data_IF_860536363338
#
_entry.id   IF_860536363338
#
_cell.length_a   1.000
_cell.length_b   1.000
_cell.length_c   1.000
_cell.angle_alpha   90.00
_cell.angle_beta   90.00
_cell.angle_gamma   90.00
#
_symmetry.space_group_name_H-M   'P 1'
#
loop_
_entity.id
_entity.type
_entity.pdbx_description
1 polymer ?
#
# COMPACT_ATOMS: atom_id res chain seq x y z
N UNK A 1 13.70 13.68 -30.26
CA UNK A 1 13.14 13.77 -29.44
C UNK A 1 12.17 12.49 -29.14
N UNK A 2 12.07 11.31 -28.77
CA UNK A 2 11.41 10.58 -28.84
C UNK A 2 10.55 11.00 -27.88
N UNK A 3 8.96 10.25 -28.60
CA UNK A 3 7.50 10.96 -28.14
C UNK A 3 7.25 10.34 -26.86
N UNK A 4 6.94 11.24 -25.50
CA UNK A 4 6.98 10.04 -24.37
C UNK A 4 5.26 9.76 -24.39
N UNK A 5 5.12 8.70 -24.36
CA UNK A 5 3.61 8.24 -24.34
C UNK A 5 2.81 8.51 -22.83
N UNK A 6 1.96 9.23 -22.63
CA UNK A 6 1.16 9.62 -21.69
C UNK A 6 -0.47 9.51 -21.43
N UNK A 7 -1.29 8.66 -19.99
CA UNK A 7 -2.21 7.96 -20.07
C UNK A 7 -2.83 8.63 -18.61
N UNK A 8 -3.94 8.93 -18.41
CA UNK A 8 -4.02 10.15 -17.06
C UNK A 8 -5.06 9.35 -16.41
N UNK A 9 -5.08 9.16 -15.00
CA UNK A 9 -6.35 8.78 -14.12
C UNK A 9 -6.72 9.72 -13.40
N UNK A 10 -8.08 10.44 -13.82
CA UNK A 10 -8.68 11.69 -12.58
C UNK A 10 -8.91 10.66 -11.82
N UNK A 11 -8.50 11.80 -10.59
CA UNK A 11 -8.60 11.38 -9.16
C UNK A 11 -10.70 11.78 -9.11
N UNK A 12 -11.16 10.60 -8.38
CA UNK A 12 -12.61 10.86 -8.21
C UNK A 12 -13.07 11.07 -6.40
N UNK A 13 -12.12 10.88 -5.97
CA UNK A 13 -11.91 11.36 -4.62
C UNK A 13 -11.86 9.70 -3.83
N UNK A 14 -12.00 8.72 -4.50
CA UNK A 14 -12.42 7.35 -3.92
C UNK A 14 -10.72 6.91 -4.00
N UNK A 15 -10.13 7.19 -2.59
CA UNK A 15 -8.73 7.42 -2.95
C UNK A 15 -7.57 5.90 -3.07
N UNK A 16 -8.66 4.58 -2.77
CA UNK A 16 -7.95 3.10 -3.27
C UNK A 16 -8.76 2.89 -4.28
N UNK A 17 -10.09 3.34 -4.74
CA UNK A 17 -10.05 2.99 -5.61
C UNK A 17 -9.43 3.89 -7.45
N UNK A 18 -9.24 4.79 -6.94
CA UNK A 18 -8.41 5.66 -7.76
C UNK A 18 -7.05 4.99 -8.18
N UNK A 19 -6.15 5.12 -6.65
CA UNK A 19 -4.84 4.83 -6.70
C UNK A 19 -4.49 3.37 -7.47
N UNK A 20 -5.73 2.07 -7.16
CA UNK A 20 -5.63 1.20 -7.58
C UNK A 20 -5.81 0.77 -8.96
N UNK A 21 -6.74 2.12 -9.70
CA UNK A 21 -6.60 2.23 -11.12
C UNK A 21 -5.80 2.13 -11.60
N UNK A 22 -4.67 3.31 -11.32
CA UNK A 22 -3.40 3.62 -11.55
C UNK A 22 -2.68 2.93 -11.91
N UNK A 23 -2.83 1.98 -10.78
CA UNK A 23 -1.68 0.94 -10.92
C UNK A 23 -2.29 -0.17 -11.62
N UNK A 24 -3.20 -0.55 -11.96
CA UNK A 24 -3.69 -1.33 -12.87
C UNK A 24 -3.73 -0.72 -14.51
N UNK A 25 -3.86 0.66 -14.49
CA UNK A 25 -3.50 0.93 -15.97
C UNK A 25 -1.91 0.71 -16.76
N UNK A 26 -0.87 1.46 -15.38
CA UNK A 26 0.46 1.03 -15.08
C UNK A 26 0.75 -0.37 -15.28
N UNK A 27 0.22 -1.44 -14.90
CA UNK A 27 0.21 -2.41 -15.47
C UNK A 27 0.32 -2.56 -17.02
N UNK A 28 -0.90 -2.40 -17.42
CA UNK A 28 -1.55 -2.63 -19.05
C UNK A 28 -0.45 -2.24 -19.78
N UNK A 29 0.15 -1.12 -19.35
CA UNK A 29 1.16 0.40 -20.11
C UNK A 29 2.58 -0.39 -20.03
N UNK A 30 2.88 -0.89 -18.72
CA UNK A 30 4.13 -1.85 -18.52
C UNK A 30 4.76 -2.91 -19.33
N UNK A 31 3.31 -3.79 -19.34
CA UNK A 31 3.15 -4.82 -19.95
C UNK A 31 3.18 -4.52 -21.81
N UNK A 32 2.50 -3.78 -22.26
CA UNK A 32 2.56 -3.53 -23.38
C UNK A 32 3.69 -2.78 -24.00
N UNK A 33 4.55 -1.95 -23.34
CA UNK A 33 5.65 -0.88 -23.60
C UNK A 33 6.82 -1.34 -22.88
N UNK A 34 6.88 -2.65 -22.14
CA UNK A 34 7.98 -3.02 -20.88
C UNK A 34 8.58 -1.67 -20.29
N UNK A 35 7.83 -0.52 -19.77
CA UNK A 35 8.55 0.06 -18.91
C UNK A 35 6.79 0.64 -18.55
N UNK A 36 6.59 1.72 -17.11
CA UNK A 36 5.69 2.35 -16.99
C UNK A 36 6.03 2.77 -15.83
N UNK A 37 5.88 4.02 -15.75
CA UNK A 37 6.29 5.36 -14.40
C UNK A 37 4.75 5.80 -13.64
N UNK A 38 4.69 5.77 -12.60
CA UNK A 38 3.28 6.56 -12.28
C UNK A 38 3.32 7.58 -11.12
N UNK A 39 3.12 8.50 -11.45
CA UNK A 39 3.42 9.61 -10.81
C UNK A 39 2.13 10.62 -10.06
N UNK A 40 2.09 10.73 -9.11
CA UNK A 40 0.77 11.40 -8.50
C UNK A 40 1.01 12.87 -8.72
N UNK A 41 0.23 13.69 -9.68
CA UNK A 41 0.22 14.79 -9.88
C UNK A 41 -0.97 15.60 -9.11
N UNK A 42 -1.43 15.36 -8.13
CA UNK A 42 -2.69 16.27 -7.31
C UNK A 42 -3.93 15.54 -7.71
N UNK A 43 -4.31 16.43 -9.33
CA UNK A 43 -5.39 16.08 -9.37
C UNK A 43 -5.85 14.58 -10.46
N UNK A 44 -4.89 14.26 -10.66
CA UNK A 44 -5.00 12.83 -11.88
C UNK A 44 -3.35 11.96 -10.77
N UNK A 45 -3.59 10.67 -11.85
CA UNK A 45 -2.17 10.21 -11.43
C UNK A 45 -1.65 9.95 -13.28
N UNK A 46 -0.60 10.11 -13.37
CA UNK A 46 0.13 10.08 -14.71
C UNK A 46 1.17 8.83 -14.88
N UNK A 47 0.61 8.18 -16.24
CA UNK A 47 1.34 6.95 -16.24
C UNK A 47 1.73 7.34 -17.76
N UNK A 48 3.44 6.93 -17.50
CA UNK A 48 4.18 7.94 -18.54
C UNK A 48 5.38 5.89 -19.12
N UNK A 49 5.14 6.70 -20.54
CA UNK A 49 6.12 5.47 -21.08
C UNK A 49 7.07 6.03 -22.03
N UNK A 50 7.96 5.81 -22.50
CA UNK A 50 9.24 6.00 -23.82
C UNK A 50 8.67 5.08 -24.66
N UNK A 51 8.33 4.00 -25.01
CA UNK A 51 8.18 2.88 -25.64
C UNK A 51 6.31 2.88 -26.26
N UNK A 52 6.67 2.53 -27.35
CA UNK A 52 5.06 2.55 -28.76
C UNK A 52 4.56 1.02 -27.61
N UNK A 53 3.11 1.00 -26.99
CA UNK A 53 2.56 -0.24 -26.97
C UNK A 53 2.67 -1.17 -28.12
N UNK A 54 2.84 -2.63 -27.45
CA UNK A 54 3.56 -3.81 -28.51
C UNK A 54 2.03 -4.60 -28.02
N UNK A 55 1.31 -4.62 -28.65
CA UNK A 55 0.00 -5.55 -28.65
C UNK A 55 -0.15 -7.28 -28.76
N UNK A 56 1.33 -7.21 -29.21
CA UNK A 56 1.70 -8.88 -29.02
C UNK A 56 1.98 -9.23 -28.04
N UNK A 57 2.77 -8.31 -27.02
CA UNK A 57 2.94 -9.19 -25.40
C UNK A 57 1.58 -8.34 -24.36
N UNK A 58 -0.09 -8.37 -24.59
CA UNK A 58 -0.90 -8.72 -24.30
C UNK A 58 -1.43 -10.00 -23.65
N UNK A 59 -0.79 -11.09 -23.70
CA UNK A 59 -1.04 -12.22 -23.20
C UNK A 59 -0.37 -12.34 -21.54
N UNK A 60 0.66 -11.55 -21.60
CA UNK A 60 1.54 -11.78 -20.81
C UNK A 60 0.73 -11.03 -19.58
N UNK A 61 -0.14 -10.61 -19.43
CA UNK A 61 -1.01 -9.39 -18.65
C UNK A 61 -1.95 -10.58 -17.19
N UNK A 62 -1.94 -11.65 -18.13
CA UNK A 62 -2.59 -12.87 -17.33
C UNK A 62 -1.37 -13.13 -15.66
N UNK A 63 -0.35 -13.17 -16.02
CA UNK A 63 1.13 -13.39 -15.30
C UNK A 63 0.64 -12.37 -13.80
N UNK A 64 -0.07 -11.01 -14.21
CA UNK A 64 -0.52 -10.34 -13.01
C UNK A 64 -1.66 -10.38 -12.53
N UNK A 65 -2.38 -11.21 -13.21
CA UNK A 65 -3.79 -11.94 -12.75
C UNK A 65 -3.69 -12.93 -11.49
N UNK A 66 -1.87 -13.26 -11.48
CA UNK A 66 -2.40 -13.84 -10.01
C UNK A 66 -3.07 -15.52 -10.21
N UNK A 67 -2.70 -16.47 -9.63
CA UNK A 67 -3.16 -17.57 -9.06
C UNK A 67 -3.98 -17.98 -7.75
N UNK A 68 -3.26 -16.96 -6.85
CA UNK A 68 -3.85 -17.08 -5.34
C UNK A 68 -4.91 -16.89 -5.80
N UNK A 69 -5.30 -17.43 -4.76
CA UNK A 69 -6.90 -17.53 -4.43
C UNK A 69 -7.13 -16.61 -3.63
N UNK A 70 -6.33 -16.48 -2.67
CA UNK A 70 -6.71 -16.21 -1.00
C UNK A 70 -5.79 -14.44 -1.33
N UNK A 71 -4.93 -14.34 -1.89
CA UNK A 71 -4.77 -12.52 -3.00
C UNK A 71 -6.13 -12.22 -3.28
N UNK A 72 -6.67 -12.73 -4.34
CA UNK A 72 -7.93 -12.44 -4.48
C UNK A 72 -9.06 -12.47 -3.27
N UNK A 73 -8.82 -13.41 -2.50
CA UNK A 73 -10.32 -12.91 -1.40
C UNK A 73 -9.80 -11.85 -0.52
N UNK A 74 -8.28 -11.87 -0.64
CA UNK A 74 -8.21 -10.49 0.42
C UNK A 74 -8.62 -9.11 -0.63
N UNK A 75 -8.38 -8.90 -1.45
CA UNK A 75 -9.00 -7.15 -2.83
C UNK A 75 -10.35 -7.51 -2.75
N UNK A 76 -11.27 -9.07 -2.47
CA UNK A 76 -12.50 -8.93 -2.85
C UNK A 76 -13.05 -9.79 -1.44
N UNK A 77 -12.73 -9.03 -0.41
CA UNK A 77 -13.60 -9.77 0.97
C UNK A 77 -14.89 -10.09 0.87
N UNK A 78 -15.49 -9.41 0.35
CA UNK A 78 -16.93 -9.07 0.35
C UNK A 78 -17.71 -10.14 -0.82
N UNK A 79 -16.56 -10.94 -1.70
CA UNK A 79 -17.54 -11.53 -2.47
C UNK A 79 -17.26 -13.08 -2.26
N UNK A 80 -18.02 -14.27 -2.91
CA UNK A 80 -17.79 -14.77 -2.24
C UNK A 80 -16.98 -15.99 -3.37
N UNK A 81 -16.18 -17.31 -3.14
CA UNK A 81 -14.73 -17.64 -3.81
C UNK A 81 -15.51 -18.24 -5.42
N UNK A 82 -16.98 -18.27 -5.08
CA UNK A 82 -17.26 -18.54 -6.93
C UNK A 82 -17.33 -17.58 -7.38
N UNK A 83 -17.63 -16.30 -6.83
CA UNK A 83 -18.05 -15.25 -8.14
C UNK A 83 -16.67 -14.59 -8.09
N UNK A 84 -15.69 -15.09 -7.43
CA UNK A 84 -14.24 -14.23 -7.74
C UNK A 84 -13.32 -15.69 -8.67
N UNK A 85 -14.26 -16.41 -8.94
CA UNK A 85 -13.28 -17.90 -9.84
C UNK A 85 -14.02 -16.80 -11.46
N UNK A 86 -15.19 -16.67 -11.07
CA UNK A 86 -15.84 -15.95 -12.46
C UNK A 86 -15.27 -15.02 -12.81
N UNK A 87 -15.01 -14.21 -12.14
CA UNK A 87 -14.54 -12.78 -12.24
C UNK A 87 -13.02 -12.79 -13.20
N UNK A 88 -12.08 -14.24 -12.52
CA UNK A 88 -10.98 -13.79 -12.83
C UNK A 88 -10.72 -14.25 -14.14
N UNK A 89 -11.93 -15.68 -14.62
CA UNK A 89 -11.90 -15.20 -15.96
C UNK A 89 -12.60 -14.31 -16.64
N UNK A 90 -13.68 -13.76 -16.48
CA UNK A 90 -13.91 -12.71 -17.26
C UNK A 90 -12.83 -11.92 -17.19
N UNK A 91 -12.05 -11.29 -16.22
CA UNK A 91 -10.58 -10.44 -16.58
C UNK A 91 -9.88 -10.80 -17.31
N UNK A 92 -9.48 -12.63 -17.21
CA UNK A 92 -8.40 -12.69 -18.24
C UNK A 92 -8.85 -12.49 -19.89
N UNK A 93 -10.27 -12.36 -20.12
CA UNK A 93 -10.77 -12.99 -21.70
C UNK A 93 -10.99 -11.02 -22.09
N UNK A 94 -11.09 -10.54 -20.63
CA UNK A 94 -11.11 -8.51 -20.83
C UNK A 94 -9.44 -8.32 -21.29
N UNK A 95 -8.67 -8.64 -20.38
CA UNK A 95 -6.93 -8.86 -20.45
C UNK A 95 -6.53 -8.96 -21.62
N UNK A 96 -6.72 -9.94 -22.20
CA UNK A 96 -6.38 -10.59 -23.29
C UNK A 96 -7.25 -9.77 -24.63
N UNK A 97 -8.39 -9.57 -24.95
CA UNK A 97 -8.45 -9.05 -26.13
C UNK A 97 -7.96 -7.38 -26.40
N UNK A 98 -7.55 -7.32 -27.58
CA UNK A 98 -6.92 -6.16 -28.08
C UNK A 98 -8.01 -4.95 -28.07
N UNK A 99 -9.40 -4.94 -28.64
CA UNK A 99 -10.23 -4.16 -28.95
C UNK A 99 -10.25 -3.38 -27.28
N UNK A 100 -10.90 -4.15 -26.50
CA UNK A 100 -10.85 -3.88 -25.14
C UNK A 100 -9.83 -2.88 -24.40
N UNK A 101 -8.39 -3.02 -24.40
CA UNK A 101 -7.64 -2.49 -23.85
C UNK A 101 -6.90 -1.01 -24.74
N UNK A 102 -7.04 -1.51 -26.74
CA UNK A 102 -7.27 0.07 -26.91
C UNK A 102 -8.16 0.48 -26.55
N UNK A 103 -9.40 0.60 -26.02
CA UNK A 103 -10.60 1.59 -25.53
C UNK A 103 -10.19 1.92 -24.21
N UNK A 104 -9.42 1.34 -23.36
CA UNK A 104 -8.97 1.35 -21.90
C UNK A 104 -8.09 2.85 -22.05
N UNK A 105 -7.20 2.51 -22.85
CA UNK A 105 -5.91 3.30 -23.29
C UNK A 105 -6.52 4.55 -24.12
N UNK A 106 -7.48 4.67 -24.62
CA UNK A 106 -8.36 6.00 -25.57
C UNK A 106 -9.40 6.10 -23.84
N UNK A 107 -9.59 6.00 -22.99
CA UNK A 107 -10.27 6.23 -21.71
C UNK A 107 -11.88 6.25 -21.64
N UNK A 108 -11.98 5.37 -23.16
CA UNK A 108 -13.40 5.04 -23.54
C UNK A 108 -13.45 4.17 -22.80
N UNK A 109 -14.50 4.51 -21.63
CA UNK A 109 -15.52 3.30 -20.44
C UNK A 109 -16.93 3.39 -20.47
N UNK A 110 -17.56 2.60 -21.46
CA UNK A 110 -18.90 2.14 -21.45
C UNK A 110 -19.56 1.06 -20.79
N UNK A 111 -18.74 0.25 -20.34
CA UNK A 111 -19.40 -1.06 -19.92
C UNK A 111 -20.32 -0.55 -18.53
N UNK A 112 -20.92 -2.10 -18.87
CA UNK A 112 -22.04 -1.91 -17.71
C UNK A 112 -21.18 -2.26 -16.52
N UNK A 113 -22.43 -1.17 -15.31
CA UNK A 113 -22.26 -0.87 -13.90
C UNK A 113 -21.82 -2.27 -13.47
N UNK A 114 -20.76 -2.68 -12.08
CA UNK A 114 -20.92 -3.45 -11.47
C UNK A 114 -21.17 -2.91 -9.85
N UNK A 115 -20.97 -3.79 -9.22
CA UNK A 115 -21.04 -3.10 -7.47
C UNK A 115 -19.50 -3.00 -6.86
N UNK A 116 -19.57 -2.21 -6.52
CA UNK A 116 -17.83 -1.50 -6.06
C UNK A 116 -17.83 -2.41 -5.03
N UNK A 117 -16.62 -3.18 -4.41
CA UNK A 117 -16.30 -4.02 -3.10
C UNK A 117 -15.80 -2.88 -2.19
N UNK A 118 -16.30 -3.16 -0.77
CA UNK A 118 -16.19 -2.25 0.04
C UNK A 118 -14.62 -2.80 0.91
N UNK A 119 -13.76 -4.05 0.29
CA UNK A 119 -12.47 -4.07 0.35
C UNK A 119 -11.58 -3.42 -0.41
N UNK A 120 -12.01 -3.47 -1.77
CA UNK A 120 -11.29 -2.17 -3.09
C UNK A 120 -11.49 -1.07 -2.71
N UNK A 121 -12.44 -0.06 -2.14
CA UNK A 121 -12.89 1.04 -1.56
C UNK A 121 -13.94 1.20 -0.20
N UNK A 122 -12.94 1.83 0.96
CA UNK A 122 -13.98 1.49 2.30
C UNK A 122 -14.85 2.59 2.16
N UNK A 123 -14.49 4.00 1.84
CA UNK A 123 -15.73 5.00 1.26
C UNK A 123 -17.09 4.48 0.49
N UNK A 124 -17.00 3.39 -0.12
CA UNK A 124 -18.64 2.63 -0.82
C UNK A 124 -19.19 1.77 0.16
N UNK A 125 -18.89 2.34 1.53
CA UNK A 125 -19.56 1.29 2.68
C UNK A 125 -20.46 2.28 2.99
N UNK A 126 -21.80 1.43 3.75
CA UNK A 126 -23.06 2.41 4.14
C UNK A 126 -22.83 2.88 5.45
N UNK A 127 -23.04 4.29 5.46
CA UNK A 127 -22.62 4.80 6.81
C UNK A 127 -21.49 5.42 7.07
N UNK A 128 -20.47 5.64 6.15
CA UNK A 128 -19.38 6.26 5.67
C UNK A 128 -19.21 7.10 4.86
N UNK A 129 -20.46 7.27 4.07
CA UNK A 129 -21.00 7.95 3.11
C UNK A 129 -22.19 9.12 3.98
N UNK A 130 -21.67 10.47 4.29
CA UNK A 130 -22.70 11.50 4.79
C UNK A 130 -23.63 11.19 5.45
N UNK A 131 -23.72 11.37 6.56
CA UNK A 131 -25.16 11.19 7.57
C UNK A 131 -26.10 11.85 6.86
N UNK A 132 -27.14 11.13 5.79
CA UNK A 132 -28.05 11.67 5.36
C UNK A 132 -29.52 11.19 6.56
N UNK A 133 -29.93 12.91 6.67
CA UNK A 133 -30.94 13.42 7.55
C UNK A 133 -32.43 12.32 7.52
N UNK A 134 -32.84 11.62 5.93
CA UNK A 134 -33.94 10.97 6.19
C UNK A 134 -33.78 9.61 5.56
N UNK A 135 -34.86 8.94 5.78
CA UNK A 135 -34.69 7.07 5.27
C UNK A 135 -33.74 6.26 4.66
N UNK A 136 -33.58 5.39 5.50
CA UNK A 136 -32.28 4.90 5.53
C UNK A 136 -32.65 3.57 4.07
N UNK A 137 -32.46 4.44 3.06
CA UNK A 137 -31.77 3.08 1.84
C UNK A 137 -30.87 3.70 0.92
N UNK A 138 -29.48 3.77 1.42
CA UNK A 138 -28.50 3.75 0.77
C UNK A 138 -28.16 2.57 -0.20
N UNK A 139 -28.14 3.11 -1.55
CA UNK A 139 -27.86 2.11 -2.79
C UNK A 139 -26.11 1.58 -2.81
N UNK A 140 -26.29 0.75 -3.09
CA UNK A 140 -24.57 -0.43 -3.77
C UNK A 140 -24.02 0.55 -4.61
N UNK A 141 -23.11 1.38 -4.68
CA UNK A 141 -21.87 1.90 -5.38
C UNK A 141 -21.89 1.15 -6.49
N UNK A 142 -21.86 1.55 -7.60
CA UNK A 142 -21.49 1.22 -8.98
C UNK A 142 -20.42 1.47 -9.94
N UNK A 143 -19.64 0.96 -10.37
CA UNK A 143 -18.75 1.72 -11.47
C UNK A 143 -18.65 0.70 -13.18
N UNK A 144 -17.99 1.39 -13.41
CA UNK A 144 -18.12 0.47 -14.94
C UNK A 144 -17.16 -0.98 -14.72
N UNK A 145 -17.42 -1.61 -15.63
CA UNK A 145 -16.32 -3.18 -15.10
C UNK A 145 -15.24 -2.73 -15.86
N UNK A 146 -14.60 -1.95 -16.50
CA UNK A 146 -13.43 -1.74 -16.81
C UNK A 146 -12.40 -1.10 -15.59
N UNK A 147 -13.32 -0.12 -15.30
CA UNK A 147 -12.19 0.41 -13.95
C UNK A 147 -12.46 -0.45 -13.17
N UNK A 148 -13.50 -1.07 -12.66
CA UNK A 148 -13.20 -2.10 -11.66
C UNK A 148 -12.63 -3.31 -11.99
N UNK A 149 -12.39 -3.87 -13.00
CA UNK A 149 -11.26 -4.81 -13.69
C UNK A 149 -9.68 -4.29 -13.44
N UNK A 150 -9.54 -2.81 -14.18
CA UNK A 150 -8.10 -1.90 -13.81
C UNK A 150 -7.73 -2.11 -12.18
N UNK A 151 -9.16 -1.68 -11.30
CA UNK A 151 -8.85 -1.39 -10.12
C UNK A 151 -8.33 -2.47 -9.40
N UNK A 152 -8.96 -3.95 -9.70
CA UNK A 152 -8.86 -5.37 -9.29
C UNK A 152 -7.22 -5.82 -9.58
N UNK A 153 -6.83 -5.13 -11.09
CA UNK A 153 -5.66 -5.45 -11.71
C UNK A 153 -4.44 -4.88 -11.04
N UNK A 154 -5.09 -3.55 -10.38
CA UNK A 154 -4.18 -2.89 -9.70
C UNK A 154 -3.40 -3.49 -8.01
N UNK A 155 -5.20 -3.52 -7.71
CA UNK A 155 -4.86 -3.90 -5.74
C UNK A 155 -4.20 -5.27 -5.75
N UNK A 156 -4.35 -6.83 -6.24
CA UNK A 156 -3.83 -7.32 -6.21
C UNK A 156 -2.65 -7.36 -6.36
N UNK A 157 -1.83 -6.54 -7.54
CA UNK A 157 -0.18 -6.26 -7.41
C UNK A 157 0.67 -5.54 -6.56
N UNK A 158 0.08 -4.73 -5.82
CA UNK A 158 0.45 -3.71 -5.66
C UNK A 158 -0.11 -3.57 -4.16
N UNK A 159 -0.89 -4.01 -3.11
CA UNK A 159 -1.75 -4.38 -2.04
C UNK A 159 -0.72 -5.16 -1.12
N UNK A 160 -0.63 -4.90 0.25
CA UNK A 160 0.26 -5.40 0.95
C UNK A 160 -0.89 -6.18 2.06
N UNK A 161 -1.61 -6.89 2.25
CA UNK A 161 -2.44 -7.19 3.02
C UNK A 161 -1.96 -8.12 4.27
N UNK A 162 -2.22 -7.55 5.24
CA UNK A 162 -2.16 -8.42 6.95
C UNK A 162 -3.30 -8.90 7.66
N UNK A 163 -3.71 -9.70 8.00
CA UNK A 163 -4.95 -9.72 9.33
C UNK A 163 -4.69 -10.61 10.34
N UNK A 164 -5.46 -10.09 11.62
CA UNK A 164 -5.74 -11.04 12.60
C UNK A 164 -7.19 -11.61 12.27
N UNK A 165 -7.77 -11.89 13.74
CA UNK A 165 -8.51 -12.78 14.09
C UNK A 165 -9.80 -11.29 14.09
N UNK A 166 -9.37 -10.18 14.31
CA UNK A 166 -10.47 -9.42 14.35
C UNK A 166 -10.18 -7.95 13.38
N UNK A 167 -9.07 -8.02 12.77
CA UNK A 167 -8.53 -7.12 11.63
C UNK A 167 -8.39 -7.50 10.53
N UNK A 168 -8.24 -6.76 8.87
CA UNK A 168 -7.87 -6.78 8.24
C UNK A 168 -7.30 -5.53 7.61
N UNK A 169 -5.91 -5.55 7.54
CA UNK A 169 -5.48 -4.78 6.82
C UNK A 169 -4.77 -4.61 5.25
N UNK A 170 -4.84 -3.44 5.04
CA UNK A 170 -4.32 -3.32 3.28
C UNK A 170 -3.33 -1.93 3.46
N UNK A 171 -2.66 -2.56 2.57
CA UNK A 171 -1.36 -0.93 2.65
C UNK A 171 -1.30 -1.21 0.86
N UNK A 172 -1.15 0.44 0.66
CA UNK A 172 -0.84 0.71 -0.63
C UNK A 172 0.16 1.70 -0.74
N UNK A 173 1.34 1.59 -1.34
CA UNK A 173 2.49 2.70 -2.11
C UNK A 173 1.55 3.95 -2.48
N UNK A 174 1.99 5.09 -2.27
CA UNK A 174 1.90 5.94 -2.88
C UNK A 174 2.86 6.29 -3.80
N UNK A 175 2.53 6.50 -5.11
CA UNK A 175 3.47 7.11 -6.33
C UNK A 175 3.93 8.27 -6.86
N UNK A 176 5.57 8.21 -6.38
CA UNK A 176 6.08 10.09 -6.91
C UNK A 176 6.46 9.93 -8.31
N UNK A 177 7.27 8.66 -8.68
CA UNK A 177 7.62 8.55 -9.71
C UNK A 177 7.82 7.20 -10.22
N UNK A 178 7.22 6.69 -9.30
CA UNK A 178 7.85 4.69 -9.17
C UNK A 178 7.69 4.01 -10.62
N UNK A 179 8.49 3.29 -10.92
CA UNK A 179 8.43 2.38 -11.84
C UNK A 179 7.34 0.96 -11.40
N UNK A 180 6.59 0.67 -12.31
CA UNK A 180 5.36 -0.76 -12.32
C UNK A 180 6.71 -1.77 -11.28
N UNK A 181 7.47 -1.90 -11.89
CA UNK A 181 8.46 -2.78 -11.32
C UNK A 181 9.07 -3.35 -10.22
N UNK A 182 9.43 -1.93 -9.54
CA UNK A 182 9.84 -1.17 -8.41
C UNK A 182 8.57 -1.92 -7.58
N UNK A 183 7.29 -1.57 -7.64
CA UNK A 183 6.43 -1.80 -6.70
C UNK A 183 6.27 -3.22 -6.46
N UNK A 184 6.06 -3.97 -7.99
CA UNK A 184 5.89 -5.47 -7.99
C UNK A 184 6.59 -6.05 -7.24
N UNK A 185 8.11 -5.72 -7.04
CA UNK A 185 9.31 -6.44 -6.48
C UNK A 185 9.32 -6.06 -4.51
N UNK A 186 9.33 -4.43 -4.73
CA UNK A 186 9.00 -4.34 -2.81
C UNK A 186 7.58 -5.22 -2.65
N UNK A 187 6.48 -5.19 -3.33
CA UNK A 187 5.14 -6.18 -2.34
C UNK A 187 6.02 -7.16 -2.76
N UNK A 188 6.11 -8.25 -3.02
CA UNK A 188 6.95 -9.53 -2.98
C UNK A 188 7.87 -9.41 -1.53
N UNK A 189 8.84 -8.77 -2.05
CA UNK A 189 9.86 -9.02 -0.71
C UNK A 189 8.98 -8.31 0.41
N UNK A 190 7.70 -7.27 0.78
CA UNK A 190 7.36 -7.17 2.06
C UNK A 190 6.42 -7.95 2.20
N UNK A 191 5.88 -9.22 1.02
CA UNK A 191 5.28 -10.49 1.61
C UNK A 191 6.24 -11.41 2.31
N UNK A 192 6.77 -11.35 2.02
CA UNK A 192 8.14 -12.49 2.72
C UNK A 192 8.46 -11.75 3.83
N UNK A 193 8.74 -10.60 4.43
CA UNK A 193 9.78 -10.17 5.14
C UNK A 193 8.68 -9.92 6.55
N UNK A 194 7.35 -9.36 6.36
CA UNK A 194 6.37 -8.78 7.02
C UNK A 194 5.52 -10.15 7.48
N UNK A 195 6.09 -11.05 8.06
CA UNK A 195 4.51 -11.99 8.24
C UNK A 195 3.92 -11.50 9.63
N UNK A 196 2.68 -11.99 9.41
CA UNK A 196 1.85 -11.98 9.90
C UNK A 196 1.01 -10.11 10.02
N UNK A 197 0.32 -10.01 11.17
CA UNK A 197 -0.15 -8.93 11.87
C UNK A 197 0.71 -8.44 13.11
N UNK A 198 0.65 -7.51 13.71
CA UNK A 198 1.47 -7.10 14.63
C UNK A 198 0.62 -7.47 15.77
N UNK A 199 0.83 -7.77 16.45
CA UNK A 199 -0.01 -7.88 18.06
C UNK A 199 -0.20 -6.94 19.05
N UNK A 200 0.50 -5.66 18.92
CA UNK A 200 -0.20 -4.42 18.91
C UNK A 200 -1.03 -3.62 18.92
N UNK A 201 -1.49 -4.18 17.37
CA UNK A 201 -2.39 -3.33 16.46
C UNK A 201 -2.93 -3.07 15.05
N UNK A 202 -3.63 -2.59 14.10
CA UNK A 202 -3.32 -2.21 12.94
C UNK A 202 -2.36 -1.14 12.64
N UNK A 203 -1.85 -0.23 13.79
CA UNK A 203 -1.22 0.90 13.45
C UNK A 203 0.44 0.42 13.54
N UNK A 204 0.75 -0.42 14.50
CA UNK A 204 1.99 -0.97 14.30
C UNK A 204 2.28 -1.83 13.26
N UNK A 205 1.38 -2.32 12.60
CA UNK A 205 1.43 -3.68 11.64
C UNK A 205 2.05 -2.47 10.09
N UNK A 206 0.78 -1.44 9.96
CA UNK A 206 1.27 -0.12 9.05
C UNK A 206 2.54 0.32 9.52
N UNK A 207 3.77 0.55 10.50
CA UNK A 207 4.82 1.41 10.67
C UNK A 207 5.52 0.26 10.33
N UNK A 208 5.47 -1.28 10.49
CA UNK A 208 6.21 -2.21 10.72
C UNK A 208 6.30 -2.79 8.95
N UNK A 209 5.30 -1.85 7.94
CA UNK A 209 5.14 -2.33 6.46
C UNK A 209 6.30 -0.91 5.78
N UNK A 210 5.86 0.39 6.88
CA UNK A 210 6.54 1.38 6.33
C UNK A 210 8.14 1.27 5.90
N UNK A 211 8.49 0.98 7.61
CA UNK A 211 10.10 0.92 7.49
C UNK A 211 10.94 0.30 6.74
N UNK A 212 10.15 -1.38 6.04
CA UNK A 212 10.74 -2.20 5.49
C UNK A 212 10.65 -1.76 4.11
N UNK A 213 9.33 -0.82 3.39
CA UNK A 213 9.45 -0.23 2.06
C UNK A 213 10.30 0.21 1.88
N UNK A 214 10.38 1.20 2.87
CA UNK A 214 11.58 2.36 2.48
C UNK A 214 13.15 1.82 2.69
N UNK A 215 13.32 0.80 3.14
CA UNK A 215 14.60 -0.11 2.94
C UNK A 215 15.09 -1.03 1.92
N UNK A 216 13.49 -0.96 1.30
CA UNK A 216 13.69 -2.39 -0.13
C UNK A 216 13.43 -1.34 -1.15
N UNK A 217 13.32 -0.05 -0.75
CA UNK A 217 13.01 1.17 -2.18
C UNK A 217 14.37 1.25 -2.01
N UNK A 218 15.04 2.04 -1.07
CA UNK A 218 16.98 2.17 -1.12
C UNK A 218 17.48 1.14 -1.68
N UNK A 219 17.30 -0.06 -1.59
CA UNK A 219 17.70 -1.44 -2.09
C UNK A 219 18.03 -1.81 -3.83
N UNK A 220 16.74 -1.03 -4.39
CA UNK A 220 16.73 -0.94 -5.69
C UNK A 220 17.10 -0.10 -6.65
N UNK A 221 17.65 0.98 -5.81
CA UNK A 221 18.17 2.55 -5.89
C UNK A 221 19.92 2.14 -6.25
N UNK A 222 20.33 1.13 -5.64
CA UNK A 222 21.97 0.59 -5.81
C UNK A 222 22.59 0.93 -6.70
N UNK A 223 23.23 2.10 -6.64
CA UNK A 223 24.05 3.06 -7.82
C UNK A 223 24.30 4.41 -8.06
N UNK A 224 23.60 5.19 -7.18
CA UNK A 224 22.92 6.42 -7.14
C UNK A 224 22.94 6.91 -5.88
N UNK A 225 22.43 8.34 -5.83
CA UNK A 225 22.06 9.22 -4.90
C UNK A 225 20.34 8.37 -4.18
N UNK A 226 20.18 8.37 -2.75
CA UNK A 226 18.22 7.68 -2.83
C UNK A 226 17.72 9.22 -3.32
N UNK A 227 16.15 8.60 -4.12
CA UNK A 227 15.35 9.81 -4.43
C UNK A 227 13.73 8.74 -4.07
N UNK A 228 13.60 9.34 -3.53
CA UNK A 228 12.27 8.79 -2.90
C UNK A 228 11.54 8.37 -4.28
N UNK A 229 10.99 7.51 -4.48
CA UNK A 229 9.99 6.50 -5.28
C UNK A 229 8.26 6.77 -4.80
N UNK A 230 8.53 6.24 -3.86
CA UNK A 230 6.65 5.88 -3.17
C UNK A 230 6.91 7.16 -1.91
N UNK A 231 5.95 7.77 -2.06
CA UNK A 231 5.90 9.18 -1.30
C UNK A 231 5.10 8.83 -0.14
N UNK A 232 4.51 7.82 0.08
CA UNK A 232 3.67 7.28 1.43
C UNK A 232 3.11 6.30 1.17
N UNK A 233 2.25 5.86 2.14
CA UNK A 233 1.11 4.71 2.33
C UNK A 233 -0.02 5.03 2.25
N UNK A 234 -0.89 4.74 1.67
CA UNK A 234 -2.34 4.75 1.89
C UNK A 234 -2.83 3.59 2.05
N UNK A 235 -3.02 3.78 3.76
CA UNK A 235 -3.42 2.52 4.34
C UNK A 235 -5.23 2.32 4.74
N UNK A 236 -5.65 1.24 4.52
CA UNK A 236 -7.14 0.61 5.26
C UNK A 236 -7.57 -0.56 5.61
N UNK A 237 -8.03 -0.45 6.79
CA UNK A 237 -8.39 -1.18 7.94
C UNK A 237 -10.19 -1.99 7.84
N UNK A 238 -10.30 -2.71 8.02
CA UNK A 238 -11.49 -3.39 8.42
C UNK A 238 -11.74 -3.96 9.23
N UNK A 239 -12.53 -4.64 10.24
CA UNK A 239 -12.81 -5.14 10.92
C UNK A 239 -13.62 -6.62 10.93
N UNK A 240 -13.42 -7.56 11.56
CA UNK A 240 -13.98 -9.09 10.90
C UNK A 240 -15.45 -8.69 11.21
N UNK A 241 -16.69 -8.58 11.21
CA UNK A 241 -18.21 -8.66 11.92
C UNK A 241 -18.49 -9.87 11.58
N UNK A 242 -18.91 -10.93 12.07
CA UNK A 242 -20.10 -12.12 11.26
C UNK A 242 -19.31 -12.33 10.11
N UNK A 243 -20.01 -12.95 9.26
CA UNK A 243 -19.45 -13.19 7.74
C UNK A 243 -18.98 -11.89 6.66
N UNK A 244 -18.77 -11.08 7.04
CA UNK A 244 -18.36 -9.74 5.95
C UNK A 244 -17.63 -8.84 7.20
N UNK A 245 -16.44 -8.44 6.39
CA UNK A 245 -15.30 -7.58 6.86
C UNK A 245 -16.28 -6.20 6.46
N UNK A 246 -16.26 -5.05 8.09
CA UNK A 246 -16.74 -4.40 7.53
C UNK A 246 -15.78 -2.90 7.89
N UNK A 247 -15.73 -1.63 7.32
CA UNK A 247 -14.26 -0.74 7.61
C UNK A 247 -14.51 -0.16 8.54
N UNK A 248 -12.94 0.06 8.83
CA UNK A 248 -12.86 0.67 10.80
C UNK A 248 -12.17 1.83 10.33
N UNK A 249 -11.38 2.44 9.67
CA UNK A 249 -10.76 3.56 9.98
C UNK A 249 -9.47 3.24 8.12
N UNK A 250 -8.90 4.57 7.95
CA UNK A 250 -8.44 4.67 6.81
C UNK A 250 -7.85 5.54 6.86
N UNK A 251 -6.08 5.44 6.68
CA UNK A 251 -5.11 6.68 6.60
C UNK A 251 -4.39 7.00 5.64
N UNK A 252 -3.31 7.63 5.46
CA UNK A 252 -2.18 8.07 4.77
C UNK A 252 -0.80 8.30 6.11
N UNK A 253 -0.28 7.30 5.25
CA UNK A 253 1.01 6.96 6.86
C UNK A 253 2.33 7.63 5.85
N UNK A 254 3.08 8.83 6.28
CA UNK A 254 3.53 9.46 5.95
C UNK A 254 5.15 8.62 5.71
N UNK A 255 5.95 9.14 5.05
CA UNK A 255 7.55 8.45 4.52
C UNK A 255 8.46 9.30 4.34
N UNK A 256 8.02 10.64 4.96
CA UNK A 256 9.48 11.75 4.56
C UNK A 256 10.13 11.24 5.65
N UNK A 257 9.60 11.50 7.10
CA UNK A 257 11.03 11.12 8.09
C UNK A 257 11.81 9.74 7.93
N UNK A 258 11.08 8.63 7.36
CA UNK A 258 11.94 7.52 7.07
C UNK A 258 13.03 7.53 5.72
N UNK A 259 12.48 8.18 5.22
CA UNK A 259 13.41 8.80 3.73
C UNK A 259 14.81 9.62 4.39
N UNK A 260 14.16 11.10 4.79
CA UNK A 260 15.41 11.70 5.70
C UNK A 260 16.70 10.79 5.71
N UNK A 261 16.11 9.42 7.13
CA UNK A 261 17.12 8.96 7.91
C UNK A 261 17.83 7.58 6.46
N UNK A 262 16.89 7.36 5.73
CA UNK A 262 17.90 6.29 5.24
C UNK A 262 18.97 6.80 4.29
N UNK A 263 19.21 8.19 3.66
CA UNK A 263 19.81 8.63 3.60
C UNK A 263 21.35 8.55 4.02
N UNK A 264 21.91 8.32 5.26
CA UNK A 264 22.77 8.66 6.02
C UNK A 264 22.95 6.83 6.78
N UNK A 265 24.39 6.82 6.92
CA UNK A 265 24.42 4.88 7.37
C UNK A 265 23.64 5.35 8.90
N UNK A 266 24.22 6.29 9.85
CA UNK A 266 23.75 6.25 11.00
C UNK A 266 21.50 6.33 10.74
N UNK A 267 21.14 7.00 9.64
CA UNK A 267 19.88 6.60 10.32
C UNK A 267 18.93 5.17 9.70
N UNK A 268 20.29 5.35 8.50
CA UNK A 268 19.71 3.56 8.44
C UNK A 268 20.00 2.61 9.60
N UNK A 269 20.84 3.25 10.42
CA UNK A 269 21.13 1.94 11.21
C UNK A 269 19.99 2.09 12.67
N UNK A 270 19.22 3.08 12.54
CA UNK A 270 18.30 4.03 13.46
C UNK A 270 17.28 2.49 12.65
N UNK A 271 16.70 2.68 11.93
CA UNK A 271 15.33 2.10 10.95
C UNK A 271 15.53 0.79 10.99
N UNK A 272 16.80 0.21 11.24
CA UNK A 272 17.29 -1.29 11.18
C UNK A 272 17.05 -1.87 12.79
N UNK A 273 17.53 -1.12 13.46
CA UNK A 273 17.07 -1.07 14.88
C UNK A 273 15.78 -1.21 15.51
N UNK A 274 14.39 -0.20 14.51
CA UNK A 274 13.08 -0.30 14.54
C UNK A 274 12.40 -1.60 13.62
N UNK A 275 13.31 -1.93 12.81
CA UNK A 275 12.49 -3.09 12.36
C UNK A 275 13.02 -4.49 13.08
N UNK A 276 13.69 -4.35 13.96
CA UNK A 276 14.37 -5.51 14.75
C UNK A 276 13.56 -5.77 16.06
N UNK A 277 13.14 -4.51 16.55
CA UNK A 277 12.02 -4.10 17.59
C UNK A 277 10.65 -4.64 17.10
N UNK A 278 10.02 -4.00 15.77
CA UNK A 278 8.97 -4.23 15.47
C UNK A 278 8.73 -6.02 15.32
N UNK A 279 9.76 -6.68 14.47
CA UNK A 279 9.42 -7.73 14.24
C UNK A 279 9.31 -8.55 15.64
N UNK A 280 10.52 -8.27 16.68
CA UNK A 280 10.51 -9.11 17.64
C UNK A 280 9.40 -9.01 18.64
N UNK A 281 8.81 -7.77 18.91
CA UNK A 281 7.43 -7.34 19.18
C UNK A 281 6.03 -7.95 18.45
N UNK A 282 6.29 -8.16 17.43
CA UNK A 282 5.17 -8.72 17.06
C UNK A 282 4.29 -9.71 17.49
N UNK A 283 4.63 -10.73 18.11
CA UNK A 283 4.12 -12.11 18.39
C UNK A 283 4.43 -12.03 20.37
N UNK A 284 4.86 -11.33 21.09
CA UNK A 284 5.08 -11.56 22.30
C UNK A 284 4.47 -10.60 23.32
N UNK A 285 3.50 -10.65 23.81
CA UNK A 285 2.92 -10.58 25.28
C UNK A 285 3.81 -9.14 25.98
N UNK A 286 2.87 -8.39 26.30
CA UNK A 286 4.05 -6.93 27.41
C UNK A 286 4.85 -6.21 26.83
N UNK A 287 4.83 -6.04 25.35
CA UNK A 287 5.86 -5.05 24.61
C UNK A 287 4.79 -4.35 23.41
N UNK A 288 3.65 -4.18 23.86
CA UNK A 288 2.64 -3.69 22.73
C UNK A 288 3.06 -2.09 23.00
N UNK A 289 3.45 -1.56 23.88
CA UNK A 289 3.05 0.25 24.31
C UNK A 289 4.87 0.28 23.52
N UNK A 290 5.46 -0.43 23.51
CA UNK A 290 6.72 -0.09 23.35
C UNK A 290 6.62 -0.04 21.58
N UNK A 291 5.86 -0.88 20.89
CA UNK A 291 5.55 -1.00 19.86
C UNK A 291 5.09 0.19 18.67
N UNK A 292 3.99 0.35 20.00
CA UNK A 292 3.12 1.31 19.55
C UNK A 292 3.91 2.51 19.70
N UNK A 293 4.35 3.31 20.59
CA UNK A 293 5.18 4.08 20.77
C UNK A 293 6.03 4.26 19.59
N UNK A 294 7.00 3.47 19.44
CA UNK A 294 7.98 3.79 17.87
C UNK A 294 6.83 3.70 16.72
N UNK A 295 6.03 3.21 16.76
CA UNK A 295 4.81 3.16 15.20
C UNK A 295 4.56 4.90 15.36
N UNK A 296 3.83 5.70 16.85
CA UNK A 296 3.91 6.31 16.97
C UNK A 296 4.24 7.97 16.49
N UNK A 297 6.00 7.43 17.44
CA UNK A 297 7.04 8.04 16.46
C UNK A 297 7.28 8.57 15.09
N UNK A 298 7.46 6.96 14.31
CA UNK A 298 7.32 6.98 12.95
C UNK A 298 6.78 7.55 12.32
N UNK A 299 5.61 7.97 12.70
CA UNK A 299 3.84 8.41 11.81
C UNK A 299 4.24 9.74 11.95
N UNK A 300 4.63 10.10 12.96
CA UNK A 300 4.49 11.87 13.67
C UNK A 300 5.90 11.98 14.40
N UNK A 301 6.76 12.54 13.93
CA UNK A 301 8.26 12.15 14.32
C UNK A 301 8.55 13.92 15.16
N UNK A 302 7.42 14.21 16.06
CA UNK A 302 8.11 14.76 16.88
C UNK A 302 8.60 14.85 18.41
N UNK A 303 8.95 15.94 19.16
CA UNK A 303 10.03 15.61 20.53
C UNK A 303 9.33 14.88 20.96
N UNK A 304 7.88 14.85 21.63
CA UNK A 304 7.02 14.76 22.80
C UNK A 304 7.16 12.77 22.44
N UNK A 305 6.64 12.80 20.75
CA UNK A 305 6.36 10.81 20.24
C UNK A 305 8.02 10.30 20.33
N UNK A 306 9.07 11.10 19.88
CA UNK A 306 10.58 10.71 20.44
C UNK A 306 10.83 10.34 22.02
N UNK A 307 10.63 11.14 22.63
CA UNK A 307 11.05 11.02 24.00
C UNK A 307 9.99 10.09 24.99
N UNK A 308 8.64 10.28 24.22
CA UNK A 308 7.82 8.53 24.78
C UNK A 308 8.26 7.56 23.87
N UNK A 309 8.81 7.56 22.82
CA UNK A 309 9.22 5.76 22.79
C UNK A 309 10.47 5.75 23.42
N UNK A 310 11.67 6.20 23.45
CA UNK A 310 13.02 6.17 24.23
C UNK A 310 12.84 6.16 25.12
N UNK A 311 12.23 6.94 26.04
CA UNK A 311 11.57 6.17 27.56
C UNK A 311 11.33 4.98 28.08
N UNK A 312 10.18 4.26 26.80
CA UNK A 312 9.84 3.23 26.98
C UNK A 312 10.93 2.05 26.58
N UNK A 313 11.55 2.32 25.31
CA UNK A 313 13.35 1.61 25.21
C UNK A 313 14.26 1.27 26.17
N UNK A 314 14.24 2.58 26.54
CA UNK A 314 15.23 2.84 27.99
C UNK A 314 14.83 1.75 29.12
N UNK A 315 13.70 2.47 29.71
CA UNK A 315 13.04 1.50 30.65
C UNK A 315 13.25 -0.37 30.36
N UNK A 316 13.01 -0.55 29.22
CA UNK A 316 12.53 -2.40 28.65
C UNK A 316 13.76 -2.88 28.80
N UNK A 317 15.60 -1.67 28.00
CA UNK A 317 16.60 -2.29 28.42
C UNK A 317 16.93 -1.95 29.78
N UNK A 318 16.48 -1.65 30.48
CA UNK A 318 17.01 -1.66 31.99
C UNK A 318 16.28 -2.76 32.90
N UNK A 319 15.37 -3.54 32.55
CA UNK A 319 14.72 -4.61 33.17
C UNK A 319 15.34 -5.68 32.97
N UNK A 320 15.53 -6.19 34.20
CA UNK A 320 16.52 -7.80 34.58
C UNK A 320 15.82 -8.74 33.29
N UNK A 321 14.40 -8.58 33.28
CA UNK A 321 13.48 -10.47 32.44
C UNK A 321 12.97 -9.85 31.27
N UNK A 322 13.58 -8.76 30.76
CA UNK A 322 13.37 -8.23 29.56
C UNK A 322 13.69 -8.49 28.06
N UNK A 323 13.23 -8.93 26.76
CA UNK A 323 14.18 -8.90 25.81
C UNK A 323 14.38 -7.47 25.45
N UNK A 324 16.40 -7.43 24.89
CA UNK A 324 16.95 -6.88 24.84
C UNK A 324 17.39 -6.44 23.51
N UNK A 325 16.90 -5.03 22.98
CA UNK A 325 16.64 -4.90 21.83
C UNK A 325 18.44 -4.44 21.36
N UNK A 326 18.55 -3.71 22.43
CA UNK A 326 20.83 -3.53 22.72
C UNK A 326 20.06 -1.64 22.11
N UNK A 327 21.40 -1.04 22.88
CA UNK A 327 21.40 0.46 23.10
C UNK A 327 21.65 0.80 21.53
N UNK A 328 21.30 2.10 21.06
CA UNK A 328 21.26 2.82 19.95
C UNK A 328 22.86 3.59 20.21
N UNK A 329 23.78 4.21 19.00
CA UNK A 329 24.45 4.48 19.04
C UNK A 329 24.62 6.07 19.16
N UNK A 330 25.23 6.95 20.02
CA UNK A 330 25.04 8.56 20.02
C UNK A 330 24.81 9.20 19.27
N UNK A 331 25.80 8.85 17.80
CA UNK A 331 25.44 8.88 15.93
C UNK A 331 24.22 8.56 15.68
N UNK A 332 23.46 7.53 15.80
CA UNK A 332 22.48 7.31 14.98
C UNK A 332 21.52 8.04 16.00
N UNK A 333 21.37 8.30 17.23
CA UNK A 333 20.50 9.38 17.85
C UNK A 333 20.11 10.55 18.03
N UNK A 334 21.61 11.12 17.49
CA UNK A 334 21.50 12.57 17.00
C UNK A 334 20.80 12.73 15.53
N UNK A 335 21.56 11.78 14.84
CA UNK A 335 21.04 11.71 13.39
C UNK A 335 19.50 11.41 13.19
N UNK A 336 18.78 10.70 14.22
CA UNK A 336 17.51 10.44 14.44
C UNK A 336 16.23 12.22 14.75
N UNK A 337 17.20 12.55 15.56
CA UNK A 337 16.92 13.87 16.25
C UNK A 337 16.91 15.25 15.22
N UNK A 338 17.77 15.30 14.30
CA UNK A 338 18.01 16.22 13.21
C UNK A 338 16.71 16.45 12.56
N UNK A 339 15.88 15.20 12.37
CA UNK A 339 14.63 15.02 11.69
C UNK A 339 13.44 15.13 12.39
N UNK A 340 13.30 15.38 13.61
CA UNK A 340 12.48 15.59 14.56
C UNK A 340 12.02 16.59 14.76
N UNK A 341 10.26 17.05 14.81
CA UNK A 341 10.07 18.13 14.76
C UNK A 341 9.81 18.99 16.29
N UNK A 342 9.99 19.96 16.40
CA UNK A 342 9.97 20.79 17.72
C UNK A 342 9.02 21.52 17.67
N UNK A 343 8.33 20.97 18.31
CA UNK A 343 6.35 21.46 18.29
C UNK A 343 6.29 22.67 19.60
#
# INVERSE_FOLDING_TARGET
>A
MSRMNRYLVPKTGWQFLDLAKAYGLGIVVHTLSKEAIIADTGSYYEIRSKNEPDFSELPKIRGYLGEDIDEWGNVLATLSKARIKTLRRDMVEFFTNEDNIKQVLRLKLNGKSVTLPQSLELGASKGIRKAVLSSYSESQVKIPAEEFYLAVLGAINISVWKGSKDYLVAVYPLPLDTRVEDVYTIKHRLKESVKGFHRAGYFSTVARIAVRLVKEEKELMRGGSFLPKIGGILYGVMMRTGNQPKPFTSGLFPLDFLHSLVETLEGEEAIDKWIEILDRTSYIKGYEDIAMALSTFIAEPTLENYYSYIRLHLRNELRSNSIKFGSYDADSLLEVLKNVEVS
#
